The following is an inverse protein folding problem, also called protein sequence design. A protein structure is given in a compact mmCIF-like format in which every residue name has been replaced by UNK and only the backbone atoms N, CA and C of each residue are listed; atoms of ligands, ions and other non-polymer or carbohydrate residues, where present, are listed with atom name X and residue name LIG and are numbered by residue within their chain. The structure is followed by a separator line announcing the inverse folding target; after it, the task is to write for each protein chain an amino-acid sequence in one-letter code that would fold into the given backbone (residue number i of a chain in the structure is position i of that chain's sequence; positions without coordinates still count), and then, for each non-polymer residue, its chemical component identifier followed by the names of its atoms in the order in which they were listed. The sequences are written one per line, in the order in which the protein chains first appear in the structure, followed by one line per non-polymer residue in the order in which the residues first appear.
data_IF_279937047405
#
_entry.id   IF_279937047405
#
_cell.length_a   1.000
_cell.length_b   1.000
_cell.length_c   1.000
_cell.angle_alpha   90.00
_cell.angle_beta   90.00
_cell.angle_gamma   90.00
#
_symmetry.space_group_name_H-M   'P 1'
#
loop_
_entity.id
_entity.type
_entity.pdbx_description
1 polymer ?
#
# COMPACT_ATOMS: atom_id res chain seq x y z
N UNK A 1 36.36 -5.30 54.26
CA UNK A 1 34.54 -5.46 54.34
C UNK A 1 33.66 -4.81 54.52
N UNK A 2 32.57 -3.84 53.92
CA UNK A 2 32.55 -4.15 52.26
C UNK A 2 31.88 -3.24 51.39
N UNK A 3 32.57 -3.10 50.37
CA UNK A 3 31.93 -1.43 49.67
C UNK A 3 30.52 -1.94 49.09
N UNK A 4 29.70 -0.88 49.48
CA UNK A 4 28.57 -0.55 48.85
C UNK A 4 29.07 -0.23 47.40
N UNK A 5 28.57 -0.65 46.88
CA UNK A 5 28.72 -0.36 45.39
C UNK A 5 27.32 0.05 45.08
N UNK A 6 27.10 1.62 44.63
CA UNK A 6 25.81 2.22 43.62
C UNK A 6 26.41 2.01 42.48
N UNK A 7 25.16 1.03 41.98
CA UNK A 7 25.45 0.41 40.82
C UNK A 7 24.82 1.68 39.91
N UNK A 8 25.58 2.35 39.36
CA UNK A 8 25.43 3.31 38.41
C UNK A 8 24.23 3.42 37.44
N UNK A 9 23.42 4.37 37.04
CA UNK A 9 22.70 4.14 36.22
C UNK A 9 22.54 3.91 34.70
N UNK A 10 21.70 2.86 34.10
CA UNK A 10 21.57 2.47 32.50
C UNK A 10 22.24 3.32 31.92
N UNK A 11 23.36 3.50 31.42
CA UNK A 11 23.71 4.27 30.54
C UNK A 11 22.81 4.28 29.17
N UNK A 12 22.44 5.82 28.57
CA UNK A 12 21.69 5.91 27.74
C UNK A 12 22.10 5.41 26.35
N UNK A 13 22.00 4.26 25.88
CA UNK A 13 22.02 4.22 24.69
C UNK A 13 22.00 4.96 23.61
N UNK A 14 22.92 5.34 22.69
CA UNK A 14 23.21 6.51 21.96
C UNK A 14 22.02 6.36 20.54
N UNK A 15 21.08 7.26 20.78
CA UNK A 15 20.76 7.76 19.64
C UNK A 15 21.04 7.50 18.11
N UNK A 16 20.37 6.14 17.53
CA UNK A 16 21.13 6.28 15.91
C UNK A 16 21.07 7.44 15.41
N UNK A 17 22.15 7.66 15.32
CA UNK A 17 22.52 9.11 13.97
C UNK A 17 22.36 8.81 13.00
N UNK A 18 21.30 9.62 11.91
CA UNK A 18 21.30 9.29 10.94
C UNK A 18 20.17 9.91 10.64
N UNK A 19 19.34 9.64 9.33
CA UNK A 19 18.45 10.17 8.45
C UNK A 19 16.85 9.97 9.61
N UNK A 20 16.51 10.96 10.22
CA UNK A 20 14.55 11.00 10.72
C UNK A 20 13.66 11.60 10.01
N UNK A 21 12.68 11.14 10.24
CA UNK A 21 11.30 11.46 9.49
C UNK A 21 9.90 11.04 10.50
N UNK A 22 9.50 12.15 11.22
CA UNK A 22 8.09 11.93 11.10
C UNK A 22 7.26 11.25 10.46
N UNK A 23 6.40 10.18 10.91
CA UNK A 23 5.26 9.84 9.50
C UNK A 23 4.24 8.76 9.95
N UNK A 24 3.13 8.87 9.55
CA UNK A 24 2.19 8.11 9.86
C UNK A 24 0.86 8.68 11.26
N UNK A 25 -0.34 8.86 10.50
CA UNK A 25 -1.59 8.54 11.89
C UNK A 25 -0.69 6.82 11.76
N UNK A 26 -0.75 6.63 13.05
CA UNK A 26 -1.00 5.26 13.25
C UNK A 26 -1.18 4.56 14.65
N UNK A 27 -2.20 4.17 14.98
CA UNK A 27 -3.09 3.96 16.34
C UNK A 27 -2.67 3.16 17.14
N UNK A 28 -1.22 2.35 17.16
CA UNK A 28 -0.66 1.86 18.09
C UNK A 28 0.75 2.16 18.04
N UNK A 29 0.93 1.81 19.33
CA UNK A 29 2.40 2.46 19.96
C UNK A 29 3.04 1.31 19.73
N UNK A 30 4.00 2.09 18.86
CA UNK A 30 5.72 1.44 18.73
C UNK A 30 6.71 2.36 19.07
N UNK A 31 7.61 0.93 19.96
CA UNK A 31 8.94 1.85 20.22
C UNK A 31 10.05 0.17 19.70
N UNK A 32 10.91 0.87 19.19
CA UNK A 32 11.97 -0.17 18.45
C UNK A 32 13.44 0.80 18.34
N UNK A 33 14.40 -0.63 18.60
CA UNK A 33 15.72 0.02 18.62
C UNK A 33 16.39 -1.06 18.15
N UNK A 34 17.09 -1.14 16.79
CA UNK A 34 17.87 -2.53 16.41
C UNK A 34 19.32 -1.09 16.07
N UNK A 35 20.34 -2.06 15.54
CA UNK A 35 21.56 -1.64 14.70
C UNK A 35 20.97 -1.26 13.66
N UNK A 36 19.81 -1.46 12.50
CA UNK A 36 19.76 -0.75 11.21
C UNK A 36 18.51 0.39 11.41
N UNK A 37 17.80 0.63 12.49
CA UNK A 37 17.20 1.05 12.34
C UNK A 37 16.00 1.55 14.09
N UNK A 38 15.13 2.75 14.37
CA UNK A 38 14.77 2.67 15.36
C UNK A 38 13.74 3.68 14.96
N UNK A 39 12.58 3.30 15.31
CA UNK A 39 11.17 3.37 15.54
C UNK A 39 10.76 4.60 16.92
N UNK A 40 10.04 5.62 17.10
CA UNK A 40 9.74 6.36 18.18
C UNK A 40 8.27 6.62 18.33
N UNK A 41 7.91 6.24 19.33
CA UNK A 41 6.24 6.91 19.56
C UNK A 41 6.59 8.11 19.72
N UNK A 42 5.82 9.41 19.01
CA UNK A 42 5.67 11.21 19.69
C UNK A 42 4.62 11.01 20.85
N UNK A 43 5.28 11.92 21.63
CA UNK A 43 4.52 12.27 22.99
C UNK A 43 3.14 12.40 23.11
N UNK A 44 2.63 13.49 21.42
CA UNK A 44 1.59 13.62 21.51
C UNK A 44 0.31 12.75 20.80
N UNK A 45 0.75 11.35 21.13
CA UNK A 45 0.32 10.20 20.47
C UNK A 45 -0.93 9.51 20.71
N UNK A 46 -1.60 9.87 22.32
CA UNK A 46 -2.46 9.67 22.60
C UNK A 46 -4.10 10.63 22.23
N UNK A 47 -3.48 12.00 22.61
CA UNK A 47 -3.73 13.14 21.85
C UNK A 47 -4.38 13.07 20.79
N UNK A 48 -3.67 12.89 19.64
CA UNK A 48 -3.60 12.79 18.20
C UNK A 48 -5.28 11.92 18.25
N UNK A 49 -4.46 10.17 18.51
CA UNK A 49 -5.36 9.13 18.42
C UNK A 49 -6.68 9.65 18.96
N UNK A 50 -7.14 9.91 19.98
CA UNK A 50 -8.54 10.74 20.10
C UNK A 50 -8.71 11.55 19.82
N UNK A 51 -8.14 12.76 18.77
CA UNK A 51 -8.65 13.53 18.03
C UNK A 51 -8.68 13.05 16.99
N UNK A 52 -8.34 11.85 16.51
CA UNK A 52 -8.50 11.74 14.94
C UNK A 52 -9.37 10.57 14.94
N UNK A 53 -9.60 9.60 15.88
CA UNK A 53 -10.62 8.56 16.09
C UNK A 53 -12.09 9.22 16.57
N UNK A 54 -12.36 10.74 17.17
CA UNK A 54 -13.53 11.54 17.58
C UNK A 54 -14.16 12.25 16.63
N UNK A 55 -13.56 12.46 15.32
CA UNK A 55 -13.55 12.99 14.26
C UNK A 55 -14.77 12.59 13.44
N UNK A 56 -16.04 13.73 13.60
CA UNK A 56 -17.04 13.63 12.89
C UNK A 56 -16.87 13.23 11.45
N UNK A 57 -15.84 13.34 10.74
CA UNK A 57 -15.67 12.65 9.44
C UNK A 57 -15.47 11.56 9.35
N UNK A 58 -15.36 10.34 10.45
CA UNK A 58 -14.76 9.12 10.99
C UNK A 58 -15.80 8.29 10.63
N UNK A 59 -15.82 7.35 9.56
CA UNK A 59 -17.30 6.50 9.24
C UNK A 59 -16.80 5.08 9.02
N UNK A 60 -17.05 4.18 9.65
CA UNK A 60 -16.62 2.55 9.08
C UNK A 60 -14.78 2.53 8.98
N UNK A 61 -14.41 3.34 10.35
CA UNK A 61 -12.28 3.04 10.60
C UNK A 61 -12.13 4.16 9.11
N UNK A 62 -12.75 5.01 8.34
CA UNK A 62 -12.50 5.76 7.52
C UNK A 62 -12.32 7.37 7.78
N UNK A 63 -11.39 8.33 7.61
CA UNK A 63 -11.78 9.79 7.64
C UNK A 63 -11.94 10.09 6.49
N UNK A 64 -12.94 11.20 6.51
CA UNK A 64 -12.71 11.67 5.08
C UNK A 64 -12.55 13.19 4.95
N UNK A 65 -12.15 13.94 4.65
CA UNK A 65 -12.32 15.48 4.31
C UNK A 65 -13.25 16.21 4.66
N UNK A 66 -13.62 17.22 5.52
CA UNK A 66 -14.41 18.03 5.93
C UNK A 66 -14.79 18.85 4.71
N UNK A 67 -16.19 19.43 4.93
CA UNK A 67 -16.23 20.59 3.84
C UNK A 67 -15.34 21.33 3.34
N UNK A 68 -14.55 21.80 2.43
CA UNK A 68 -13.33 22.85 2.12
C UNK A 68 -14.18 23.75 2.24
N UNK A 69 -13.34 24.92 2.95
CA UNK A 69 -13.67 26.48 3.48
C UNK A 69 -13.07 27.41 2.08
N UNK A 70 -14.01 28.23 1.86
CA UNK A 70 -13.34 29.60 0.71
C UNK A 70 -13.69 30.40 1.10
N UNK A 71 -12.20 31.15 1.33
CA UNK A 71 -12.70 32.46 1.79
C UNK A 71 -12.59 33.66 0.36
N UNK A 72 -13.76 34.37 0.27
CA UNK A 72 -13.57 35.50 -0.63
C UNK A 72 -12.69 36.89 -0.71
N UNK A 73 -11.84 36.78 -1.63
CA UNK A 73 -11.05 38.03 -1.55
C UNK A 73 -11.31 39.32 -1.60
N UNK A 74 -12.60 40.05 -2.03
CA UNK A 74 -13.16 41.28 -1.71
C UNK A 74 -13.69 41.57 -0.79
N UNK A 75 -14.35 40.76 0.49
CA UNK A 75 -15.37 40.94 1.61
C UNK A 75 -14.77 40.09 2.61
N UNK A 76 -14.34 38.99 2.43
CA UNK A 76 -13.49 38.17 3.27
C UNK A 76 -14.65 36.95 4.01
N UNK A 77 -15.82 37.12 3.30
CA UNK A 77 -16.64 36.07 4.16
C UNK A 77 -16.08 34.63 3.67
N UNK A 78 -16.53 33.96 4.63
CA UNK A 78 -15.96 32.33 4.56
C UNK A 78 -17.46 31.36 4.29
N UNK A 79 -17.23 30.53 2.65
CA UNK A 79 -18.10 30.03 2.42
C UNK A 79 -17.97 28.77 2.52
N UNK A 80 -18.81 27.90 2.73
CA UNK A 80 -18.42 26.17 2.86
C UNK A 80 -18.37 25.67 1.26
N UNK A 81 -17.58 25.07 0.17
CA UNK A 81 -17.48 24.88 -0.70
C UNK A 81 -18.73 23.60 -1.40
N UNK A 82 -19.42 23.27 -2.23
CA UNK A 82 -20.48 22.20 -2.23
C UNK A 82 -19.68 21.15 -2.51
N UNK A 83 -18.48 20.91 -2.46
CA UNK A 83 -17.33 19.97 -2.50
C UNK A 83 -16.31 19.86 -1.38
N UNK A 84 -16.13 19.07 -1.02
CA UNK A 84 -14.83 18.57 0.18
C UNK A 84 -13.43 18.85 -0.57
N UNK A 85 -12.53 19.13 -0.08
CA UNK A 85 -11.06 19.10 -0.06
C UNK A 85 -10.12 17.78 -0.51
N UNK A 86 -10.13 17.60 -1.90
CA UNK A 86 -9.50 16.04 -2.20
C UNK A 86 -8.87 15.74 -1.76
N UNK A 87 -7.71 16.74 -1.31
CA UNK A 87 -5.93 15.98 -0.97
C UNK A 87 -6.42 16.40 0.63
N UNK A 88 -6.15 15.97 1.81
CA UNK A 88 -5.89 16.07 3.50
C UNK A 88 -4.56 15.50 3.64
N UNK A 89 -4.63 15.77 4.98
CA UNK A 89 -3.20 15.55 6.19
C UNK A 89 -3.48 14.64 7.10
N UNK A 90 -3.05 13.89 7.84
CA UNK A 90 -2.78 13.59 9.25
C UNK A 90 -1.97 13.52 10.00
N UNK A 91 -2.05 13.80 11.75
CA UNK A 91 -1.16 14.49 12.56
C UNK A 91 -0.32 12.79 12.23
N UNK A 92 1.17 13.45 12.10
CA UNK A 92 1.92 12.13 12.37
C UNK A 92 2.27 11.19 13.79
N UNK A 93 2.49 10.54 14.15
CA UNK A 93 2.08 9.85 15.66
C UNK A 93 3.70 9.32 15.61
N UNK A 94 4.67 9.15 15.05
CA UNK A 94 5.87 8.36 14.94
C UNK A 94 7.20 8.92 14.25
N UNK A 95 8.16 9.00 14.81
CA UNK A 95 9.54 9.02 14.24
C UNK A 95 10.38 7.75 13.85
N UNK A 96 10.73 7.98 12.31
CA UNK A 96 11.66 6.47 11.74
C UNK A 96 12.92 7.07 11.45
N UNK A 97 13.99 6.70 12.36
CA UNK A 97 15.18 6.70 12.21
C UNK A 97 16.33 6.07 11.52
N UNK A 98 17.04 6.08 10.83
CA UNK A 98 17.53 5.13 10.09
C UNK A 98 19.20 5.26 10.06
N UNK A 99 20.70 4.95 10.34
CA UNK A 99 21.63 5.44 11.01
C UNK A 99 22.58 5.79 9.40
N UNK A 100 23.34 6.49 9.71
CA UNK A 100 24.45 6.87 8.95
C UNK A 100 24.37 6.57 7.70
N UNK A 101 24.48 7.25 6.26
CA UNK A 101 24.88 6.49 5.57
C UNK A 101 23.41 6.29 4.35
N UNK A 102 22.21 6.19 4.99
CA UNK A 102 20.90 6.33 4.53
C UNK A 102 20.63 7.55 4.34
N UNK A 103 19.70 7.54 3.63
CA UNK A 103 19.33 8.99 2.74
C UNK A 103 17.24 8.98 3.07
N UNK A 104 16.75 10.29 2.23
CA UNK A 104 15.44 10.41 2.73
C UNK A 104 14.91 9.12 2.24
N UNK A 105 15.30 9.00 0.13
CA UNK A 105 14.37 8.06 -0.24
C UNK A 105 13.95 6.55 0.35
N UNK A 106 15.57 6.62 0.82
CA UNK A 106 15.65 4.82 1.54
C UNK A 106 14.66 4.63 2.74
N UNK A 107 14.58 6.16 3.51
CA UNK A 107 13.56 6.11 4.49
C UNK A 107 12.19 6.17 3.74
N UNK A 108 11.58 7.27 3.17
CA UNK A 108 10.60 7.52 2.50
C UNK A 108 9.78 5.56 1.81
N UNK A 109 10.83 4.85 1.15
CA UNK A 109 10.44 3.59 0.93
C UNK A 109 10.48 2.59 2.11
N UNK A 110 10.91 2.44 3.66
CA UNK A 110 10.73 2.01 4.45
C UNK A 110 8.68 2.76 4.85
N UNK A 111 9.28 3.51 5.21
CA UNK A 111 7.88 3.88 5.73
C UNK A 111 6.50 3.26 4.70
N UNK A 112 6.61 3.08 3.14
CA UNK A 112 6.04 2.85 2.47
C UNK A 112 5.60 1.39 2.80
N UNK A 113 6.47 0.59 2.62
CA UNK A 113 6.33 -0.44 2.84
C UNK A 113 6.10 -1.16 4.22
N UNK A 114 6.32 -0.16 5.53
CA UNK A 114 5.45 -0.53 6.46
C UNK A 114 3.25 -0.42 6.36
N UNK A 115 3.69 0.93 5.28
CA UNK A 115 2.45 1.32 5.21
C UNK A 115 1.86 -0.07 4.37
N UNK A 116 1.92 -0.67 4.05
CA UNK A 116 1.42 -1.61 2.77
C UNK A 116 1.35 -3.32 4.04
N UNK A 117 2.33 -3.39 5.15
CA UNK A 117 1.94 -4.46 5.58
C UNK A 117 1.51 -4.03 6.93
N UNK A 118 1.19 -2.92 7.26
CA UNK A 118 0.48 -2.47 8.12
C UNK A 118 -1.06 -2.87 7.70
N UNK A 119 -1.55 -2.34 6.29
CA UNK A 119 -2.70 -2.61 5.36
C UNK A 119 -3.30 -0.81 5.94
N UNK A 120 -2.40 -0.47 6.32
CA UNK A 120 -2.75 1.23 6.53
C UNK A 120 -2.32 2.28 6.08
N UNK A 121 -2.90 3.30 5.08
CA UNK A 121 -1.27 4.76 4.63
C UNK A 121 -0.51 5.35 5.65
N UNK A 122 0.12 5.20 6.00
CA UNK A 122 1.22 5.52 6.50
C UNK A 122 2.41 6.57 5.64
N UNK A 123 2.58 7.44 5.80
CA UNK A 123 3.71 8.19 5.07
C UNK A 123 4.27 9.09 5.73
N UNK A 124 5.62 9.99 5.01
CA UNK A 124 6.45 10.99 6.07
C UNK A 124 5.75 12.99 5.43
N UNK A 125 4.89 12.44 4.30
CA UNK A 125 4.13 13.54 3.90
C UNK A 125 2.96 14.17 4.77
N UNK A 126 3.15 15.06 5.16
CA UNK A 126 1.85 15.81 5.91
C UNK A 126 0.82 16.43 4.56
N UNK A 127 0.60 16.08 3.67
CA UNK A 127 -0.26 16.24 3.28
C UNK A 127 -0.33 15.19 1.98
N UNK A 128 -1.09 14.59 1.44
CA UNK A 128 -0.91 13.23 0.41
C UNK A 128 -2.08 12.10 0.40
N UNK A 129 -3.26 12.31 1.41
CA UNK A 129 -4.40 11.06 1.79
C UNK A 129 -5.42 12.13 0.47
N UNK A 130 -5.66 11.11 -0.61
CA UNK A 130 -7.08 11.27 -1.52
C UNK A 130 -8.40 10.92 -1.18
N UNK A 131 -9.01 12.01 -0.70
CA UNK A 131 -10.67 11.69 -0.45
C UNK A 131 -10.74 11.30 0.65
N UNK A 132 -10.51 9.86 0.72
CA UNK A 132 -10.29 9.55 2.17
C UNK A 132 -8.79 8.52 2.46
N UNK A 133 -8.88 7.82 4.01
CA UNK A 133 -7.68 7.26 4.24
C UNK A 133 -8.55 6.22 5.66
N UNK A 134 -7.78 5.05 5.45
CA UNK A 134 -8.22 4.40 7.15
C UNK A 134 -7.21 5.09 7.98
N UNK A 135 -7.98 4.79 9.16
CA UNK A 135 -7.62 5.37 10.36
C UNK A 135 -7.42 4.01 11.55
N UNK A 136 -7.05 3.28 10.68
CA UNK A 136 -7.17 1.04 11.30
C UNK A 136 -6.58 0.53 10.32
N UNK A 137 -5.50 -0.36 11.32
CA UNK A 137 -4.87 -1.46 10.05
C UNK A 137 -5.80 -2.01 9.35
N UNK A 138 -5.02 -3.23 8.62
CA UNK A 138 -5.78 -3.73 7.72
C UNK A 138 -7.01 -4.21 7.02
N UNK A 139 -6.76 -2.64 7.00
CA UNK A 139 -7.83 -2.18 5.48
C UNK A 139 -7.67 -2.03 4.29
N UNK A 140 -6.44 -1.99 3.65
CA UNK A 140 -5.69 -2.27 2.43
C UNK A 140 -5.05 -3.20 2.26
N UNK A 141 -5.17 -4.09 2.67
CA UNK A 141 -4.31 -5.60 2.74
C UNK A 141 -5.94 -6.90 2.60
N UNK A 142 -5.70 -7.59 2.57
CA UNK A 142 -6.09 -9.01 2.71
C UNK A 142 -5.38 -10.06 3.30
N UNK A 143 -4.36 -9.67 3.67
CA UNK A 143 -3.61 -10.39 5.18
C UNK A 143 -3.62 -9.77 6.24
N UNK A 144 -2.98 -10.60 7.18
CA UNK A 144 -2.65 -10.13 8.69
C UNK A 144 -0.98 -10.59 8.99
N UNK A 145 -0.85 -9.92 9.53
CA UNK A 145 0.86 -10.41 9.80
C UNK A 145 0.48 -11.46 11.50
N UNK A 146 1.38 -12.47 10.20
CA UNK A 146 1.30 -13.75 12.22
C UNK A 146 2.93 -14.03 12.16
N UNK A 147 2.91 -14.11 13.51
CA UNK A 147 4.14 -14.51 13.70
C UNK A 147 5.42 -13.67 13.42
N UNK A 148 5.29 -12.41 12.86
CA UNK A 148 6.18 -11.68 12.43
C UNK A 148 6.15 -9.98 12.65
N UNK A 149 6.78 -9.27 13.04
CA UNK A 149 6.73 -7.77 13.67
C UNK A 149 6.72 -6.92 12.46
N UNK A 150 6.25 -5.65 13.45
CA UNK A 150 6.80 -4.68 12.40
C UNK A 150 8.66 -4.19 12.17
N UNK A 151 9.12 -4.77 13.18
CA UNK A 151 11.08 -5.36 12.97
C UNK A 151 11.07 -5.94 11.82
N UNK A 152 10.53 -7.31 11.49
CA UNK A 152 10.83 -8.27 10.22
C UNK A 152 10.21 -7.15 9.08
N UNK A 153 9.16 -6.57 8.98
CA UNK A 153 9.06 -5.66 8.01
C UNK A 153 9.80 -4.46 7.41
N UNK A 154 10.49 -4.01 8.31
CA UNK A 154 11.60 -2.73 8.30
C UNK A 154 12.77 -3.90 7.64
N UNK A 155 12.83 -4.71 8.17
CA UNK A 155 14.24 -5.52 7.78
C UNK A 155 13.97 -6.11 6.40
N UNK A 156 13.07 -6.57 6.22
CA UNK A 156 12.54 -6.97 4.30
C UNK A 156 13.02 -5.93 3.67
N UNK A 157 12.16 -4.19 3.96
CA UNK A 157 12.15 -3.29 3.12
C UNK A 157 14.17 -3.06 2.96
N UNK A 158 14.37 -3.36 4.14
CA UNK A 158 15.90 -2.86 4.15
C UNK A 158 16.67 -3.48 3.30
N UNK A 159 16.59 -4.60 3.69
CA UNK A 159 17.07 -6.25 2.65
C UNK A 159 16.33 -5.69 0.92
N UNK A 160 15.67 -5.27 0.81
CA UNK A 160 14.98 -5.14 -0.50
C UNK A 160 15.74 -3.90 -1.40
N UNK A 161 16.04 -2.81 -0.50
CA UNK A 161 17.13 -1.57 -0.93
C UNK A 161 18.25 -1.91 -1.16
N UNK A 162 18.95 -3.19 -0.20
CA UNK A 162 20.45 -3.06 -0.80
C UNK A 162 20.71 -4.15 -2.20
N UNK A 163 19.36 -5.18 -2.11
CA UNK A 163 19.40 -5.82 -3.43
C UNK A 163 19.09 -5.06 -4.86
N UNK A 164 18.41 -3.92 -4.66
CA UNK A 164 18.51 -2.96 -5.55
C UNK A 164 19.06 -2.24 -5.30
N UNK A 165 20.43 -2.45 -5.24
CA UNK A 165 21.69 -0.78 -5.51
C UNK A 165 21.83 -0.56 -6.40
N UNK A 166 21.81 -0.96 -7.49
CA UNK A 166 21.59 -1.09 -8.84
C UNK A 166 20.47 -0.54 -9.67
N UNK A 167 19.30 -0.35 -9.26
CA UNK A 167 18.01 0.23 -9.96
C UNK A 167 17.78 1.42 -8.91
N UNK A 168 17.60 2.41 -9.43
CA UNK A 168 17.18 3.33 -8.23
C UNK A 168 15.81 3.23 -8.81
N UNK A 169 14.88 3.12 -10.06
CA UNK A 169 13.49 3.01 -10.24
C UNK A 169 12.72 2.05 -9.84
N UNK A 170 13.23 0.95 -8.87
CA UNK A 170 12.65 -0.50 -8.54
C UNK A 170 12.45 -0.07 -7.41
N UNK A 171 12.88 0.04 -6.38
CA UNK A 171 11.98 1.25 -5.05
C UNK A 171 10.86 2.47 -5.06
N UNK A 172 11.03 3.26 -6.60
CA UNK A 172 9.79 4.01 -6.60
C UNK A 172 8.78 3.57 -7.36
N UNK A 173 8.80 2.34 -8.29
CA UNK A 173 7.95 1.34 -8.75
C UNK A 173 7.09 0.67 -7.98
N UNK A 174 8.19 0.33 -6.81
CA UNK A 174 7.27 -0.61 -5.80
C UNK A 174 5.90 0.27 -4.84
N UNK A 175 6.68 1.69 -4.41
CA UNK A 175 5.87 3.01 -3.74
C UNK A 175 4.68 2.91 -4.58
N UNK A 176 4.95 3.33 -5.98
CA UNK A 176 3.92 3.39 -6.96
C UNK A 176 2.84 2.24 -7.31
N UNK A 177 3.14 1.18 -7.01
CA UNK A 177 2.15 -0.27 -7.12
C UNK A 177 1.48 -0.09 -5.33
N UNK A 178 2.31 0.31 -4.18
CA UNK A 178 1.48 0.14 -3.06
C UNK A 178 0.38 1.33 -3.56
N UNK A 179 0.94 2.61 -4.07
CA UNK A 179 0.02 3.59 -3.81
C UNK A 179 -1.17 3.47 -4.71
N UNK A 180 -0.98 2.98 -5.90
CA UNK A 180 -2.22 2.41 -6.91
C UNK A 180 -2.87 1.39 -6.19
N UNK A 181 -2.31 0.19 -5.32
CA UNK A 181 -3.54 -0.59 -4.71
C UNK A 181 -4.06 0.54 -3.94
N UNK A 182 -3.51 0.94 -2.91
CA UNK A 182 -4.46 1.87 -1.93
C UNK A 182 -5.14 2.76 -2.82
N UNK A 183 -4.59 3.41 -3.73
CA UNK A 183 -6.26 4.47 -4.56
C UNK A 183 -7.03 3.64 -4.99
N UNK A 184 -6.87 2.34 -5.16
CA UNK A 184 -7.90 1.23 -6.02
C UNK A 184 -8.63 0.78 -4.62
N UNK A 185 -8.40 1.25 -3.58
CA UNK A 185 -9.26 0.43 -2.21
C UNK A 185 -10.29 1.58 -1.80
N UNK A 186 -10.08 2.73 -2.38
CA UNK A 186 -11.14 4.02 -2.22
C UNK A 186 -12.71 3.53 -1.94
N UNK A 187 -13.36 3.97 -0.47
CA UNK A 187 -14.54 3.20 -0.42
C UNK A 187 -15.94 3.87 -1.55
N UNK A 188 -15.39 4.85 -1.98
CA UNK A 188 -16.50 5.16 -2.99
C UNK A 188 -16.05 5.05 -4.36
N UNK A 189 -14.93 4.59 -4.65
CA UNK A 189 -14.58 4.67 -5.84
C UNK A 189 -15.61 3.57 -6.93
N UNK A 190 -16.08 3.87 -8.22
CA UNK A 190 -16.14 3.43 -9.04
C UNK A 190 -15.75 2.08 -9.54
N UNK A 191 -16.29 1.14 -10.13
CA UNK A 191 -15.38 -0.27 -10.57
C UNK A 191 -14.19 0.36 -11.69
N UNK A 192 -14.62 1.20 -12.63
CA UNK A 192 -13.58 1.33 -13.84
C UNK A 192 -12.80 2.48 -12.97
N UNK A 193 -12.28 2.91 -11.96
CA UNK A 193 -11.29 3.60 -11.10
C UNK A 193 -10.61 2.55 -10.74
N UNK A 194 -11.37 1.66 -9.75
CA UNK A 194 -10.33 0.67 -8.96
C UNK A 194 -10.24 -0.39 -10.02
N UNK A 195 -10.62 -0.74 -11.39
CA UNK A 195 -9.93 -1.36 -12.35
C UNK A 195 -8.85 -0.78 -12.83
N UNK A 196 -8.56 0.78 -12.89
CA UNK A 196 -7.78 1.30 -13.80
C UNK A 196 -6.50 1.30 -12.79
N UNK A 197 -7.15 1.41 -11.56
CA UNK A 197 -5.58 1.93 -10.35
C UNK A 197 -5.06 0.26 -10.03
N UNK A 198 -5.66 -0.77 -10.04
CA UNK A 198 -5.52 -2.48 -9.66
C UNK A 198 -4.74 -2.73 -11.54
N UNK A 199 -4.96 -2.18 -12.35
CA UNK A 199 -4.33 -2.70 -13.74
C UNK A 199 -3.03 -2.18 -13.74
N UNK A 200 -2.88 -0.91 -13.30
CA UNK A 200 -1.80 -0.11 -13.30
C UNK A 200 -0.67 -0.72 -12.44
N UNK A 201 -0.93 -1.47 -11.10
CA UNK A 201 -0.19 -1.76 -10.37
C UNK A 201 0.49 -3.19 -10.96
N UNK A 202 -0.61 -4.03 -11.15
CA UNK A 202 -0.29 -5.55 -11.95
C UNK A 202 0.76 -5.00 -12.93
N UNK A 203 0.92 -4.08 -14.04
CA UNK A 203 1.39 -3.39 -14.92
C UNK A 203 3.22 -3.05 -14.44
N UNK A 204 3.10 -2.52 -13.34
CA UNK A 204 4.16 -1.69 -12.96
C UNK A 204 4.70 -3.13 -11.70
N UNK A 205 4.03 -4.35 -11.49
CA UNK A 205 4.47 -5.54 -11.02
C UNK A 205 5.63 -6.10 -12.32
N UNK A 206 4.75 -5.93 -13.36
CA UNK A 206 4.91 -6.86 -14.39
C UNK A 206 6.66 -6.24 -14.46
N UNK A 207 6.67 -5.13 -14.56
CA UNK A 207 8.38 -4.23 -15.01
C UNK A 207 9.18 -4.32 -14.04
N UNK A 208 8.79 -4.37 -12.56
CA UNK A 208 9.20 -4.53 -11.47
C UNK A 208 10.23 -6.34 -11.83
N UNK A 209 9.31 -7.31 -12.06
CA UNK A 209 9.45 -8.68 -12.23
C UNK A 209 10.59 -8.98 -13.65
N UNK A 210 10.39 -8.38 -14.63
CA UNK A 210 10.56 -8.51 -16.15
C UNK A 210 12.64 -8.02 -16.10
N UNK A 211 12.31 -7.09 -15.28
CA UNK A 211 13.68 -6.12 -15.68
C UNK A 211 14.79 -7.13 -15.08
N UNK A 212 14.38 -7.81 -13.78
CA UNK A 212 15.50 -9.05 -13.48
C UNK A 212 15.78 -9.86 -14.52
N UNK A 213 14.95 -9.95 -15.13
CA UNK A 213 15.28 -11.57 -15.91
C UNK A 213 15.77 -11.67 -17.29
N UNK A 214 16.56 -12.31 -17.28
CA UNK A 214 17.47 -12.87 -18.96
C UNK A 214 16.81 -13.06 -19.97
N UNK A 215 15.02 -12.57 -19.52
CA UNK A 215 14.08 -13.54 -20.91
C UNK A 215 14.43 -12.93 -22.37
N UNK A 216 14.94 -13.99 -23.13
CA UNK A 216 15.01 -13.69 -24.13
C UNK A 216 13.61 -13.59 -25.78
N UNK A 217 12.35 -13.55 -25.13
CA UNK A 217 11.31 -14.17 -25.10
C UNK A 217 10.28 -12.54 -25.09
N UNK A 218 9.85 -11.96 -25.83
CA UNK A 218 8.85 -11.05 -25.67
C UNK A 218 7.46 -11.58 -25.29
N UNK A 219 7.50 -11.05 -24.01
CA UNK A 219 5.89 -11.60 -23.05
C UNK A 219 4.83 -10.37 -23.67
N UNK A 220 3.57 -11.48 -24.16
CA UNK A 220 2.50 -9.68 -24.65
C UNK A 220 1.90 -9.30 -23.25
N UNK A 221 1.13 -8.34 -23.78
CA UNK A 221 0.46 -8.27 -23.07
C UNK A 221 -0.40 -8.56 -22.16
N UNK A 222 -1.24 -9.41 -23.30
CA UNK A 222 -1.92 -10.39 -22.29
C UNK A 222 -1.84 -11.45 -21.46
N UNK A 223 -0.37 -11.81 -22.08
CA UNK A 223 -0.07 -12.95 -21.13
C UNK A 223 0.78 -12.46 -19.83
N UNK A 224 0.93 -11.60 -19.40
CA UNK A 224 2.06 -10.74 -18.67
C UNK A 224 1.40 -11.02 -16.83
N UNK A 225 -0.17 -11.31 -16.58
CA UNK A 225 -0.52 -11.31 -15.49
C UNK A 225 -0.15 -13.06 -15.50
N UNK A 226 -0.41 -14.13 -15.94
CA UNK A 226 -0.28 -15.31 -16.44
C UNK A 226 1.06 -15.56 -15.87
N UNK A 227 2.06 -14.72 -16.69
CA UNK A 227 3.26 -15.15 -16.69
C UNK A 227 3.53 -15.02 -15.41
N UNK A 228 3.57 -14.12 -14.71
CA UNK A 228 4.25 -13.65 -13.29
C UNK A 228 3.36 -14.37 -12.27
N UNK A 229 1.80 -15.32 -12.45
CA UNK A 229 1.63 -16.28 -11.56
C UNK A 229 2.61 -17.54 -11.85
N UNK A 230 3.31 -17.73 -12.77
CA UNK A 230 3.83 -18.75 -12.96
C UNK A 230 5.15 -19.00 -12.94
N UNK A 231 5.25 -17.30 -12.61
CA UNK A 231 6.98 -17.18 -11.96
C UNK A 231 6.73 -17.35 -10.30
N UNK A 232 5.78 -17.41 -9.51
CA UNK A 232 5.74 -16.82 -8.66
C UNK A 232 5.23 -17.99 -8.11
N UNK A 233 4.58 -19.12 -8.77
CA UNK A 233 4.16 -20.46 -8.38
C UNK A 233 3.03 -20.19 -7.81
N UNK A 234 1.60 -19.00 -7.97
CA UNK A 234 1.40 -18.37 -8.19
C UNK A 234 -0.43 -19.04 -8.83
N UNK A 235 -1.48 -19.68 -7.79
CA UNK A 235 -2.54 -19.81 -8.69
C UNK A 235 -2.96 -18.71 -9.83
N UNK A 236 -2.96 -19.50 -11.41
CA UNK A 236 -3.30 -18.48 -12.21
C UNK A 236 -4.62 -18.27 -12.17
N UNK A 237 -5.59 -16.65 -11.68
CA UNK A 237 -6.62 -16.55 -11.90
C UNK A 237 -7.43 -16.66 -13.22
N UNK A 238 -8.86 -17.13 -13.42
CA UNK A 238 -9.44 -17.57 -14.70
C UNK A 238 -9.44 -16.45 -15.80
N UNK A 239 -9.61 -15.05 -15.00
CA UNK A 239 -9.75 -13.69 -15.55
C UNK A 239 -8.21 -13.74 -16.71
N UNK A 240 -7.62 -13.88 -15.94
CA UNK A 240 -5.38 -14.08 -16.30
C UNK A 240 -5.40 -14.89 -16.89
N UNK A 241 -6.01 -16.05 -17.50
CA UNK A 241 -5.39 -17.04 -18.59
C UNK A 241 -5.19 -16.68 -19.96
N UNK A 242 -4.44 -16.76 -20.73
CA UNK A 242 -3.80 -16.52 -22.13
C UNK A 242 -3.43 -18.11 -22.53
N UNK A 243 -3.84 -18.08 -23.90
CA UNK A 243 -3.94 -18.86 -24.64
C UNK A 243 -3.23 -18.14 -26.36
N UNK A 244 -3.06 -18.89 -26.89
CA UNK A 244 -2.03 -18.23 -28.42
C UNK A 244 -3.70 -18.11 -29.40
N UNK A 245 -4.36 -18.49 -29.00
CA UNK A 245 -6.05 -18.11 -29.81
C UNK A 245 -6.50 -17.53 -29.22
N UNK A 246 -6.94 -17.24 -27.71
CA UNK A 246 -7.37 -16.72 -26.80
C UNK A 246 -7.04 -15.57 -25.97
N UNK A 247 -7.21 -14.01 -26.14
CA UNK A 247 -6.71 -13.06 -25.30
C UNK A 247 -7.69 -13.67 -23.78
N UNK A 248 -6.43 -13.20 -22.90
CA UNK A 248 -7.24 -13.05 -21.18
C UNK A 248 -8.52 -12.17 -21.60
N UNK A 249 -9.67 -12.23 -20.55
CA UNK A 249 -10.74 -11.53 -20.22
C UNK A 249 -10.32 -10.50 -19.55
N UNK A 250 -9.21 -10.33 -19.36
CA UNK A 250 -8.65 -9.11 -18.51
C UNK A 250 -8.28 -8.07 -19.69
N UNK A 251 -7.44 -8.73 -20.33
CA UNK A 251 -6.84 -7.86 -21.60
C UNK A 251 -8.02 -7.33 -22.27
N UNK A 252 -8.93 -7.88 -22.73
CA UNK A 252 -10.20 -7.58 -23.72
C UNK A 252 -10.91 -6.64 -22.74
N UNK A 253 -10.78 -6.18 -21.49
CA UNK A 253 -11.71 -5.33 -20.67
C UNK A 253 -10.56 -3.83 -20.29
N UNK A 254 -9.41 -4.09 -20.73
CA UNK A 254 -8.40 -3.19 -20.70
C UNK A 254 -8.49 -2.53 -21.71
N UNK A 255 -8.38 -3.23 -22.75
CA UNK A 255 -8.17 -2.70 -24.38
C UNK A 255 -9.72 -2.31 -24.81
N UNK A 256 -10.98 -2.35 -24.80
CA UNK A 256 -11.86 -1.20 -24.54
C UNK A 256 -12.10 -0.32 -23.75
N UNK A 257 -11.52 -0.20 -22.55
CA UNK A 257 -11.71 0.50 -21.45
C UNK A 257 -10.50 1.77 -22.07
N UNK A 258 -9.67 1.41 -22.19
CA UNK A 258 -8.33 2.64 -22.45
C UNK A 258 -8.57 2.95 -24.05
N UNK A 259 -8.62 2.22 -25.28
CA UNK A 259 -8.64 2.52 -26.31
C UNK A 259 -10.29 3.07 -26.48
N UNK A 260 -11.55 2.18 -26.11
CA UNK A 260 -13.14 2.78 -26.41
C UNK A 260 -13.50 3.40 -25.48
N UNK A 261 -12.88 3.66 -24.20
CA UNK A 261 -14.02 4.44 -23.36
C UNK A 261 -15.02 3.37 -22.81
N UNK A 262 -14.94 2.05 -23.03
CA UNK A 262 -16.33 1.23 -22.92
C UNK A 262 -15.35 0.10 -21.65
N UNK A 263 -16.12 -0.05 -20.75
CA UNK A 263 -15.89 -0.66 -19.44
C UNK A 263 -17.45 -2.01 -19.54
N UNK A 264 -16.98 -3.03 -19.17
CA UNK A 264 -17.74 -4.32 -19.32
C UNK A 264 -19.63 -3.61 -20.15
N UNK A 265 -18.98 -3.47 -21.41
CA UNK A 265 -20.02 -2.61 -22.80
C UNK A 265 -20.86 -1.61 -22.12
N UNK A 266 -19.89 -0.89 -21.56
CA UNK A 266 -20.89 0.83 -21.54
C UNK A 266 -19.87 1.56 -21.36
N UNK A 267 -20.25 2.82 -21.74
CA UNK A 267 -19.32 4.05 -21.01
C UNK A 267 -18.86 4.09 -19.43
N UNK A 268 -18.05 4.69 -19.67
CA UNK A 268 -17.11 4.44 -18.11
C UNK A 268 -17.96 5.57 -17.11
N UNK A 269 -18.21 4.97 -15.85
CA UNK A 269 -19.18 5.52 -14.81
C UNK A 269 -20.53 4.92 -15.49
N UNK A 270 -20.99 4.38 -16.55
CA UNK A 270 -22.49 4.21 -16.50
C UNK A 270 -22.94 2.38 -16.17
N UNK A 271 -21.42 1.70 -16.78
CA UNK A 271 -21.65 0.01 -16.45
C UNK A 271 -21.78 0.14 -14.69
N UNK A 272 -22.00 1.00 -13.88
CA UNK A 272 -21.96 1.32 -12.44
C UNK A 272 -23.25 1.80 -11.82
N UNK A 273 -24.31 2.36 -12.28
CA UNK A 273 -25.18 3.00 -11.85
C UNK A 273 -26.61 2.35 -13.01
N UNK A 274 -27.08 1.59 -12.39
CA UNK A 274 -28.95 2.14 -12.89
C UNK A 274 -29.55 1.24 -13.91
N UNK A 275 -28.49 0.20 -14.55
CA UNK A 275 -29.04 -0.53 -15.84
C UNK A 275 -27.86 -1.14 -16.48
N UNK A 276 -27.63 -2.42 -15.82
CA UNK A 276 -27.19 -3.87 -16.04
C UNK A 276 -26.76 -4.83 -15.16
N UNK A 277 -27.24 -6.02 -15.10
CA UNK A 277 -27.12 -6.85 -13.33
C UNK A 277 -25.88 -6.78 -13.17
N UNK A 278 -25.33 -6.49 -11.72
CA UNK A 278 -24.23 -7.08 -11.23
C UNK A 278 -24.01 -8.04 -11.35
N UNK A 279 -23.53 -9.03 -12.90
CA UNK A 279 -23.07 -9.88 -12.70
C UNK A 279 -21.97 -9.96 -11.71
N UNK A 280 -22.14 -11.09 -10.01
CA UNK A 280 -21.17 -11.17 -8.92
C UNK A 280 -19.79 -11.47 -9.74
N UNK A 281 -19.82 -11.71 -10.73
CA UNK A 281 -17.96 -12.38 -11.40
C UNK A 281 -17.40 -11.26 -11.52
N UNK A 282 -17.97 -9.95 -11.63
CA UNK A 282 -17.24 -8.77 -12.11
C UNK A 282 -16.55 -7.88 -11.10
N UNK A 283 -17.87 -8.20 -9.92
CA UNK A 283 -17.15 -7.53 -8.20
C UNK A 283 -16.10 -8.14 -8.17
N UNK A 284 -16.26 -9.74 -8.12
CA UNK A 284 -15.01 -10.97 -7.82
C UNK A 284 -13.63 -11.05 -8.71
N UNK A 285 -13.97 -9.95 -9.87
CA UNK A 285 -12.85 -9.59 -10.59
C UNK A 285 -12.07 -8.78 -9.87
N UNK A 286 -12.21 -8.01 -9.56
CA UNK A 286 -11.49 -6.66 -8.86
C UNK A 286 -10.90 -6.82 -7.63
N UNK A 287 -11.56 -7.41 -6.57
CA UNK A 287 -11.29 -8.32 -5.62
C UNK A 287 -9.79 -9.46 -5.69
N UNK A 288 -10.25 -9.70 -6.60
CA UNK A 288 -9.07 -11.04 -7.06
C UNK A 288 -7.88 -10.02 -7.62
N UNK A 289 -8.51 -9.00 -8.40
CA UNK A 289 -7.17 -8.23 -8.61
C UNK A 289 -6.29 -7.74 -7.64
N UNK A 290 -7.34 -7.19 -6.50
CA UNK A 290 -6.35 -6.80 -5.07
C UNK A 290 -5.89 -7.55 -4.33
N UNK A 291 -6.20 -8.97 -4.77
CA UNK A 291 -5.54 -10.00 -3.77
C UNK A 291 -4.54 -10.23 -4.10
N UNK A 292 -4.50 -10.29 -5.95
CA UNK A 292 -2.88 -10.97 -6.82
C UNK A 292 -2.00 -9.78 -6.54
N UNK A 293 -2.19 -8.58 -6.83
CA UNK A 293 -1.21 -7.22 -6.41
C UNK A 293 -0.69 -7.67 -4.62
N UNK A 294 -1.45 -7.85 -3.74
CA UNK A 294 -1.10 -8.17 -2.69
C UNK A 294 0.11 -9.02 -2.37
N UNK A 295 -0.39 -9.89 -3.05
CA UNK A 295 0.52 -11.35 -3.33
C UNK A 295 1.88 -10.82 -4.45
N UNK A 296 1.70 -10.91 -5.11
CA UNK A 296 2.96 -10.30 -5.66
C UNK A 296 3.50 -9.15 -5.37
N UNK A 297 3.52 -8.19 -4.47
CA UNK A 297 4.26 -7.19 -3.55
C UNK A 297 5.05 -7.95 -2.56
N UNK A 298 4.63 -8.81 -2.30
CA UNK A 298 4.94 -9.60 -0.83
C UNK A 298 6.30 -10.75 -1.61
N UNK A 299 5.98 -11.49 -2.89
CA UNK A 299 7.35 -11.82 -3.95
C UNK A 299 7.96 -11.54 -3.99
N UNK A 300 7.39 -9.71 -4.91
CA UNK A 300 8.62 -8.95 -5.06
C UNK A 300 9.92 -8.41 -3.80
N UNK A 301 9.02 -8.14 -2.71
CA UNK A 301 9.74 -7.65 -1.91
C UNK A 301 10.78 -8.80 -1.31
N UNK A 302 10.82 -10.09 -1.65
CA UNK A 302 11.53 -11.09 -1.49
C UNK A 302 11.24 -11.93 -0.85
N UNK A 303 9.64 -12.55 -0.71
CA UNK A 303 9.03 -13.36 0.21
C UNK A 303 8.29 -14.03 -0.93
N UNK A 304 9.05 -14.79 -2.33
CA UNK A 304 8.07 -15.63 -2.88
C UNK A 304 7.58 -16.78 -2.44
N UNK A 305 8.15 -17.63 -1.59
CA UNK A 305 7.69 -19.08 -1.20
C UNK A 305 6.95 -18.98 -0.15
N UNK A 306 6.48 -17.66 0.51
CA UNK A 306 5.65 -17.73 1.58
C UNK A 306 4.34 -18.68 1.24
N UNK A 307 3.46 -19.48 2.44
CA UNK A 307 2.82 -19.87 2.28
C UNK A 307 1.50 -18.83 1.42
N UNK A 308 1.48 -17.68 2.21
CA UNK A 308 0.45 -16.52 1.16
C UNK A 308 0.42 -16.41 0.17
N UNK A 309 1.72 -15.98 -0.53
CA UNK A 309 1.81 -16.17 -1.53
C UNK A 309 1.30 -17.19 -3.05
N UNK A 310 1.11 -18.01 -2.21
CA UNK A 310 0.22 -19.22 -2.79
C UNK A 310 -1.00 -19.60 -2.64
N UNK A 311 -1.82 -18.91 -1.47
CA UNK A 311 -3.47 -19.22 -1.18
C UNK A 311 -3.96 -18.66 -2.87
N UNK A 312 -5.19 -18.96 -2.90
CA UNK A 312 -5.84 -18.39 -3.88
C UNK A 312 -6.58 -17.10 -3.88
N UNK A 313 -6.64 -16.37 -5.22
CA UNK A 313 -7.19 -15.52 -4.37
C UNK A 313 -8.80 -15.42 -5.02
N UNK A 314 -9.27 -16.16 -4.90
CA UNK A 314 -10.87 -16.43 -5.26
C UNK A 314 -11.34 -16.45 -3.81
N UNK A 315 -10.89 -16.30 -2.66
CA UNK A 315 -11.28 -16.35 -1.30
C UNK A 315 -11.75 -14.99 -0.94
N UNK A 316 -12.33 -14.87 -0.02
CA UNK A 316 -12.95 -13.73 0.72
C UNK A 316 -12.31 -13.72 2.03
N UNK A 317 -11.39 -14.49 2.68
CA UNK A 317 -11.22 -14.94 3.68
C UNK A 317 -9.22 -14.60 3.91
N UNK A 318 -9.07 -13.59 4.92
CA UNK A 318 -7.93 -12.75 5.31
C UNK A 318 -7.20 -14.04 5.88
N UNK A 319 -6.02 -13.71 4.61
CA UNK A 319 -4.85 -14.99 4.97
C UNK A 319 -3.38 -14.26 6.14
N UNK A 320 -3.53 -15.42 6.69
CA UNK A 320 -2.06 -15.00 7.86
C UNK A 320 -0.65 -15.28 6.68
N UNK A 321 0.07 -13.84 6.94
CA UNK A 321 1.77 -14.04 5.97
C UNK A 321 2.48 -13.73 7.49
N UNK A 322 3.51 -15.31 7.24
CA UNK A 322 4.64 -15.14 8.36
C UNK A 322 5.79 -14.49 7.01
N UNK A 323 6.29 -13.31 7.54
CA UNK A 323 7.70 -13.70 7.28
C UNK A 323 9.21 -14.15 7.11
N UNK A 324 8.81 -14.53 8.30
CA UNK A 324 9.80 -15.66 9.01
C UNK A 324 9.91 -16.61 8.72
N UNK A 325 10.16 -18.03 8.51
CA UNK A 325 9.94 -19.43 8.61
C UNK A 325 10.16 -20.04 9.59
#
# INVERSE_FOLDING_TARGET
MGGISMVTGKEYNALLRGVSAEFGYYPVFCNIETDRFSIRTLPEYESIVAVVSGDSNVLKGWIYPGAQQYREFMNGNVRSMPYNARVFGLPMTHVLTLPEGRNREELDFVVWCLSFFIGMRLTTTEAGFLDATPIQPGKLVDFILSRSTIADVIELALDYLESERGDARAPKRVTAVIHALFLALYPQNLSFERFQYLYMALDACFKLVVDKEATTSRISHAGRVQWMCEKFDMPVPDWAKHSQTEPSSLSVVRNYTFHEAIFFDGPLGFASYGGNQRLAEQENTLLQMEALVCRLLVAILGKPSVGYVKTSVNSREIHALELCG
#
